data_IF_851793462495
#
_entry.id   IF_851793462495
#
_cell.length_a   1.000
_cell.length_b   1.000
_cell.length_c   1.000
_cell.angle_alpha   90.00
_cell.angle_beta   90.00
_cell.angle_gamma   90.00
#
_symmetry.space_group_name_H-M   'P 1'
#
loop_
_entity.id
_entity.type
_entity.pdbx_description
1 polymer ?
#
# COMPACT_ATOMS: atom_id res chain seq x y z
N UNK A 1 0.79 -3.77 -1.48
CA UNK A 1 -0.83 -3.85 -1.65
C UNK A 1 -0.70 -5.25 -2.46
N UNK A 2 -2.20 -5.65 -2.53
CA UNK A 2 -2.14 -6.71 -3.17
C UNK A 2 -1.34 -7.29 -4.09
N UNK A 3 -0.85 -8.31 -4.65
CA UNK A 3 -0.30 -8.18 -6.23
C UNK A 3 -1.20 -8.52 -7.84
N UNK A 4 -0.59 -8.04 -8.47
CA UNK A 4 -1.39 -7.97 -9.50
C UNK A 4 -2.17 -8.65 -10.22
N UNK A 5 -1.70 -9.82 -10.06
CA UNK A 5 -2.39 -11.21 -10.30
C UNK A 5 -3.89 -11.99 -9.64
N UNK A 6 -3.57 -11.61 -8.44
CA UNK A 6 -4.61 -11.58 -7.06
C UNK A 6 -5.67 -10.63 -7.41
N UNK A 7 -6.83 -12.10 -6.71
CA UNK A 7 -8.43 -10.84 -6.55
C UNK A 7 -8.00 -10.14 -5.49
N UNK A 8 -8.56 -8.68 -5.39
CA UNK A 8 -8.90 -7.54 -4.49
C UNK A 8 -10.10 -7.72 -4.09
N UNK A 9 -10.80 -8.85 -2.89
CA UNK A 9 -12.40 -8.83 -2.50
C UNK A 9 -12.75 -7.35 -1.93
N UNK A 10 -11.63 -6.85 -1.45
CA UNK A 10 -12.02 -5.19 -0.82
C UNK A 10 -12.13 -4.09 -1.60
N UNK A 11 -10.94 -4.07 -2.49
CA UNK A 11 -11.11 -3.19 -3.77
C UNK A 11 -12.25 -3.42 -4.27
N UNK A 12 -12.79 -4.70 -4.89
CA UNK A 12 -14.20 -4.84 -5.96
C UNK A 12 -15.67 -4.50 -4.98
N UNK A 13 -15.09 -4.78 -3.48
CA UNK A 13 -16.34 -4.25 -3.28
C UNK A 13 -16.47 -3.20 -2.92
N UNK A 14 -15.54 -1.93 -2.66
CA UNK A 14 -15.18 -0.08 -2.72
C UNK A 14 -15.45 0.13 -4.07
N UNK A 15 -15.21 -0.34 -5.16
CA UNK A 15 -15.53 -0.07 -6.71
C UNK A 15 -17.68 -0.36 -6.56
N UNK A 16 -17.82 -1.32 -6.42
CA UNK A 16 -19.35 -1.31 -6.56
C UNK A 16 -20.05 -0.53 -5.57
N UNK A 17 -19.48 -0.04 -4.31
CA UNK A 17 -20.10 1.34 -3.44
C UNK A 17 -19.80 1.92 -4.25
N UNK A 18 -19.05 2.90 -4.78
CA UNK A 18 -18.70 4.11 -5.39
C UNK A 18 -19.52 4.25 -6.74
N UNK A 19 -19.87 2.61 -7.53
CA UNK A 19 -21.03 2.89 -8.52
C UNK A 19 -22.50 3.15 -8.65
N UNK A 20 -22.90 2.53 -7.47
CA UNK A 20 -23.98 2.63 -6.72
C UNK A 20 -24.18 3.86 -6.19
N UNK A 21 -23.44 4.95 -5.68
CA UNK A 21 -23.47 6.42 -5.27
C UNK A 21 -22.92 7.26 -6.19
N UNK A 22 -23.55 6.89 -8.08
CA UNK A 22 -23.53 7.50 -9.19
C UNK A 22 -21.76 7.74 -9.71
N UNK A 23 -20.35 7.05 -8.98
CA UNK A 23 -19.54 7.39 -9.10
C UNK A 23 -18.88 6.68 -10.84
N UNK A 24 -19.38 6.71 -11.73
CA UNK A 24 -19.53 5.69 -12.86
C UNK A 24 -17.81 5.67 -13.39
N UNK A 25 -17.41 6.72 -13.28
CA UNK A 25 -16.05 7.06 -14.04
C UNK A 25 -15.20 6.23 -13.00
N UNK A 26 -15.29 5.66 -12.03
CA UNK A 26 -14.48 5.06 -11.47
C UNK A 26 -14.35 3.53 -11.70
N UNK A 27 -13.76 2.70 -12.47
CA UNK A 27 -13.60 1.46 -13.25
C UNK A 27 -12.83 0.71 -12.57
N UNK A 28 -11.95 0.59 -11.31
CA UNK A 28 -11.65 -0.33 -10.60
C UNK A 28 -10.94 0.17 -9.33
N UNK A 29 -10.92 0.00 -8.11
CA UNK A 29 -9.96 0.10 -6.35
C UNK A 29 -9.48 -0.98 -6.50
N UNK A 30 -8.13 -0.67 -6.60
CA UNK A 30 -7.14 -1.45 -4.95
C UNK A 30 -7.17 -1.33 -3.87
N UNK A 31 -6.91 -1.85 -3.13
CA UNK A 31 -7.20 -1.62 -1.64
C UNK A 31 -5.76 -2.18 -1.02
N UNK A 32 -4.98 -1.51 -0.10
CA UNK A 32 -3.62 -2.00 0.48
C UNK A 32 -3.63 -1.63 1.92
N UNK A 33 -2.53 -1.17 2.38
CA UNK A 33 -1.75 -0.74 3.79
C UNK A 33 -1.06 0.26 3.25
N UNK A 34 -1.22 1.21 4.36
CA UNK A 34 0.07 2.51 4.20
C UNK A 34 0.49 2.40 6.06
N UNK A 35 1.82 2.72 6.12
CA UNK A 35 2.39 2.92 7.54
C UNK A 35 2.73 3.76 7.58
N UNK A 36 2.93 4.42 8.60
CA UNK A 36 3.70 6.25 9.02
C UNK A 36 4.38 5.34 10.32
N UNK A 37 5.48 5.55 10.12
CA UNK A 37 6.48 5.39 10.46
C UNK A 37 7.22 6.53 11.37
N UNK A 38 7.42 6.57 12.14
CA UNK A 38 8.12 8.06 13.56
C UNK A 38 9.10 7.32 13.69
N UNK A 39 10.74 8.39 13.29
CA UNK A 39 12.34 8.28 13.55
C UNK A 39 12.64 9.56 14.12
N UNK A 40 13.37 9.55 14.62
CA UNK A 40 14.03 11.07 15.35
C UNK A 40 15.08 11.13 14.45
N UNK A 41 15.51 10.72 13.23
CA UNK A 41 16.27 11.43 12.38
C UNK A 41 16.48 10.11 10.97
N UNK A 42 16.19 10.76 9.34
CA UNK A 42 15.75 10.24 8.43
C UNK A 42 17.29 9.69 7.73
N UNK A 43 18.47 9.35 8.72
CA UNK A 43 19.94 8.61 7.97
C UNK A 43 19.39 7.72 6.56
N UNK A 44 20.78 7.20 6.33
CA UNK A 44 20.91 6.09 4.71
C UNK A 44 20.42 4.87 5.70
N UNK A 45 20.96 4.87 7.12
CA UNK A 45 21.11 3.39 7.94
C UNK A 45 19.47 3.07 8.43
N UNK A 46 19.18 4.46 8.58
CA UNK A 46 17.26 4.13 9.17
C UNK A 46 16.82 4.18 7.27
N UNK A 47 17.12 4.46 6.57
CA UNK A 47 16.55 4.31 4.81
C UNK A 47 16.43 2.64 4.80
N UNK A 48 17.75 2.30 4.60
CA UNK A 48 18.35 0.48 4.79
C UNK A 48 17.30 -0.46 5.59
N UNK A 49 17.25 0.02 6.95
CA UNK A 49 16.61 -0.71 8.15
C UNK A 49 14.98 -0.40 7.66
N UNK A 50 13.86 0.75 7.10
CA UNK A 50 13.08 0.65 6.95
C UNK A 50 12.59 -0.06 5.46
N UNK A 51 13.19 -0.36 4.55
CA UNK A 51 13.41 -1.06 3.19
C UNK A 51 13.26 -3.13 3.89
N UNK A 52 13.85 -2.80 5.25
CA UNK A 52 14.17 -4.53 5.27
C UNK A 52 12.69 -4.70 6.01
N UNK A 53 12.48 -3.71 6.91
CA UNK A 53 11.15 -3.73 7.36
C UNK A 53 9.66 -4.00 6.49
N UNK A 54 10.26 -3.56 5.62
CA UNK A 54 8.57 -3.17 4.43
C UNK A 54 8.70 -4.29 4.01
N UNK A 55 9.69 -4.95 3.59
CA UNK A 55 9.61 -6.58 2.83
C UNK A 55 9.91 -8.02 3.91
N UNK A 56 10.03 -7.55 4.70
CA UNK A 56 10.46 -8.79 5.73
C UNK A 56 9.15 -9.06 6.92
N UNK A 57 8.31 -8.01 6.87
CA UNK A 57 6.92 -7.87 8.22
C UNK A 57 5.68 -7.39 7.56
N UNK A 58 6.38 -6.06 6.66
CA UNK A 58 4.71 -5.16 7.00
C UNK A 58 4.04 -5.64 5.63
N UNK A 59 4.99 -6.47 4.43
CA UNK A 59 4.37 -7.23 3.35
C UNK A 59 4.40 -8.91 3.91
N UNK A 60 3.44 -9.28 3.51
CA UNK A 60 3.42 -10.75 2.57
C UNK A 60 3.36 -10.98 1.42
N UNK A 61 5.14 -11.09 1.90
CA UNK A 61 5.92 -11.74 -0.36
C UNK A 61 5.53 -12.42 -1.11
N UNK A 62 4.20 -13.11 -0.51
CA UNK A 62 3.57 -13.94 -1.50
C UNK A 62 2.43 -13.63 -2.28
N UNK A 63 1.72 -12.56 -1.34
CA UNK A 63 0.38 -11.99 -2.07
C UNK A 63 0.28 -10.65 -2.41
N UNK A 64 0.89 -9.76 -1.60
CA UNK A 64 1.82 -8.55 -1.69
C UNK A 64 2.72 -7.45 -2.20
N UNK A 65 2.84 -6.58 -2.80
CA UNK A 65 4.15 -5.61 -2.91
C UNK A 65 4.08 -4.61 -2.12
N UNK A 66 5.50 -3.91 -1.95
CA UNK A 66 5.50 -2.79 -1.46
C UNK A 66 5.61 -1.90 -2.78
N UNK A 67 4.63 -1.07 -2.41
CA UNK A 67 4.82 -0.43 -4.10
C UNK A 67 5.54 1.33 -3.78
N UNK A 68 6.18 1.43 -2.56
CA UNK A 68 6.66 2.77 -2.39
C UNK A 68 6.93 2.97 -0.75
N UNK A 69 8.26 3.61 -0.54
CA UNK A 69 8.46 4.31 0.31
C UNK A 69 8.95 5.47 0.37
N UNK A 70 8.01 6.49 1.38
CA UNK A 70 8.13 7.86 1.17
C UNK A 70 8.94 8.59 2.21
N UNK A 71 9.85 9.36 2.00
CA UNK A 71 10.17 10.07 3.21
C UNK A 71 9.88 11.57 2.83
N UNK A 72 9.25 12.23 4.11
CA UNK A 72 8.60 13.36 3.55
C UNK A 72 9.92 14.62 3.89
N UNK A 73 10.12 15.77 2.50
CA UNK A 73 11.03 16.34 2.69
C UNK A 73 11.15 17.18 3.86
N UNK A 74 11.70 17.29 5.16
CA UNK A 74 12.32 18.33 5.98
C UNK A 74 12.12 19.89 5.89
#
# INVERSE_FOLDING_TARGET
>A
MPKAELLDPQGKAVAGALARLGHSAVQGVRVGKRFEITVDEVTDEVRASITALADEMLSNSVIEDVVGIHYPEA
#
